data_IF_185640677681
#
_entry.id   IF_185640677681
#
_cell.length_a   1.000
_cell.length_b   1.000
_cell.length_c   1.000
_cell.angle_alpha   90.00
_cell.angle_beta   90.00
_cell.angle_gamma   90.00
#
_symmetry.space_group_name_H-M   'P 1'
#
loop_
_entity.id
_entity.type
_entity.pdbx_description
1 polymer ?
#
# COMPACT_ATOMS: atom_id res chain seq x y z
N UNK A 1 -11.40 40.95 32.07
CA UNK A 1 -11.10 40.28 31.01
C UNK A 1 -11.39 39.46 30.58
N UNK A 2 -12.46 38.95 29.88
CA UNK A 2 -13.07 37.45 29.73
C UNK A 2 -12.25 37.07 28.15
N UNK A 3 -11.93 36.37 28.22
CA UNK A 3 -10.99 35.66 27.15
C UNK A 3 -12.55 34.91 26.35
N UNK A 4 -13.42 35.60 24.95
CA UNK A 4 -14.28 34.70 24.03
C UNK A 4 -14.08 33.48 23.82
N UNK A 5 -14.05 32.12 24.00
CA UNK A 5 -13.69 31.02 23.24
C UNK A 5 -14.75 31.12 22.14
N UNK A 6 -14.10 31.25 20.76
CA UNK A 6 -14.72 31.67 19.70
C UNK A 6 -15.01 29.97 18.95
N UNK A 7 -15.61 29.35 19.45
CA UNK A 7 -16.67 28.18 19.24
C UNK A 7 -16.53 28.01 17.57
N UNK A 8 -15.28 27.57 16.57
CA UNK A 8 -15.86 27.43 15.02
C UNK A 8 -16.65 26.08 15.17
N UNK A 9 -17.67 26.51 14.49
CA UNK A 9 -18.76 25.44 13.89
C UNK A 9 -18.01 24.70 12.91
N UNK A 10 -17.47 23.30 12.95
CA UNK A 10 -16.86 22.24 11.98
C UNK A 10 -17.90 22.66 10.49
N UNK A 11 -17.26 23.09 9.61
CA UNK A 11 -17.81 23.21 8.04
C UNK A 11 -17.03 21.51 7.87
N UNK A 12 -17.88 20.63 7.54
CA UNK A 12 -17.84 19.35 6.79
C UNK A 12 -18.16 19.67 5.48
N UNK A 13 -16.65 20.15 5.07
CA UNK A 13 -16.79 20.37 3.32
C UNK A 13 -16.84 18.33 2.87
N UNK A 14 -17.62 17.75 2.54
CA UNK A 14 -17.64 16.56 1.43
C UNK A 14 -17.86 16.87 0.26
N UNK A 15 -16.95 16.58 -0.75
CA UNK A 15 -16.68 16.67 -1.85
C UNK A 15 -16.69 14.93 -2.68
N UNK A 16 -18.14 14.58 -2.86
CA UNK A 16 -18.14 13.39 -3.44
C UNK A 16 -17.96 13.43 -4.55
N UNK A 17 -17.20 13.09 -5.26
CA UNK A 17 -16.43 12.57 -6.34
C UNK A 17 -17.19 11.42 -7.01
N UNK A 18 -18.34 11.12 -8.10
CA UNK A 18 -18.85 9.95 -8.81
C UNK A 18 -18.70 9.90 -10.13
N UNK A 19 -17.80 8.70 -10.93
CA UNK A 19 -17.33 8.48 -11.84
C UNK A 19 -18.02 7.16 -12.38
N UNK A 20 -18.85 6.98 -13.72
CA UNK A 20 -19.32 6.45 -14.19
C UNK A 20 -18.28 5.37 -14.47
N UNK A 21 -16.96 5.72 -14.97
CA UNK A 21 -16.19 4.82 -15.57
C UNK A 21 -15.04 4.60 -14.80
N UNK A 22 -13.43 5.04 -15.43
CA UNK A 22 -12.13 4.92 -14.69
C UNK A 22 -12.16 6.82 -14.24
N UNK A 23 -11.91 6.52 -12.64
CA UNK A 23 -11.31 8.05 -12.21
C UNK A 23 -9.84 7.92 -12.71
N UNK A 24 -9.31 8.32 -13.41
CA UNK A 24 -7.47 8.44 -14.09
C UNK A 24 -7.26 9.80 -13.38
N UNK A 25 -5.92 9.84 -11.91
CA UNK A 25 -5.31 10.77 -12.39
C UNK A 25 -4.21 10.92 -13.22
N UNK A 26 -3.74 11.64 -13.51
CA UNK A 26 -2.47 11.71 -14.73
C UNK A 26 -2.27 13.11 -14.54
N UNK A 27 -0.51 13.55 -15.03
CA UNK A 27 -0.27 14.83 -14.85
C UNK A 27 1.14 14.58 -16.19
N UNK A 28 1.04 15.69 -16.52
CA UNK A 28 2.22 16.33 -17.31
C UNK A 28 3.24 17.10 -17.05
N UNK A 29 3.28 17.49 -15.02
CA UNK A 29 4.04 18.96 -15.20
C UNK A 29 4.94 18.16 -13.63
N UNK A 30 6.15 19.06 -13.16
CA UNK A 30 7.17 19.12 -12.76
C UNK A 30 7.26 19.22 -11.38
N UNK A 31 6.45 19.93 -11.16
CA UNK A 31 6.55 20.72 -9.76
C UNK A 31 5.72 20.19 -8.21
N UNK A 32 4.62 20.09 -8.49
CA UNK A 32 3.88 19.04 -7.44
C UNK A 32 2.96 17.80 -7.81
N UNK A 33 2.90 16.82 -7.19
CA UNK A 33 1.83 15.77 -7.84
C UNK A 33 0.61 16.01 -7.66
N UNK A 34 0.11 15.76 -8.91
CA UNK A 34 -1.69 15.99 -9.41
C UNK A 34 -2.12 15.14 -8.38
N UNK A 35 -3.00 15.76 -7.31
CA UNK A 35 -3.84 15.13 -6.48
C UNK A 35 -4.99 15.75 -6.23
N UNK A 36 -6.22 14.54 -6.09
CA UNK A 36 -7.34 15.04 -4.80
C UNK A 36 -6.88 15.28 -3.29
N UNK A 37 -7.00 16.61 -3.08
CA UNK A 37 -6.72 16.47 -1.75
C UNK A 37 -7.77 17.31 -0.74
N UNK A 38 -8.04 16.86 0.51
CA UNK A 38 -8.75 17.59 1.22
C UNK A 38 -7.26 18.01 2.77
N UNK A 39 -7.37 19.03 2.93
CA UNK A 39 -5.66 19.46 3.59
C UNK A 39 -6.51 20.35 4.71
N UNK A 40 -5.67 20.22 5.95
CA UNK A 40 -5.75 21.06 7.35
C UNK A 40 -4.46 21.66 7.43
N UNK A 41 -4.43 22.99 6.65
CA UNK A 41 -3.46 23.74 7.09
C UNK A 41 -2.45 23.60 8.45
N UNK A 42 -1.02 24.13 8.64
CA UNK A 42 -0.75 23.98 10.23
C UNK A 42 -1.03 25.47 10.92
N UNK A 43 -1.20 25.44 12.00
CA UNK A 43 -1.99 25.76 13.04
C UNK A 43 -3.58 25.77 13.54
N UNK A 44 -3.94 25.50 12.33
CA UNK A 44 -5.52 25.03 12.22
C UNK A 44 -6.51 23.84 13.12
N UNK A 45 -7.12 24.46 13.56
CA UNK A 45 -7.71 23.31 15.10
C UNK A 45 -9.62 22.58 14.40
N UNK A 46 -8.96 22.03 13.29
CA UNK A 46 -10.15 21.46 12.71
C UNK A 46 -9.69 19.85 12.59
N UNK A 47 -10.57 18.98 12.20
CA UNK A 47 -10.02 17.87 11.57
C UNK A 47 -10.44 17.61 9.92
N UNK A 48 -9.59 16.83 9.25
CA UNK A 48 -9.69 17.02 8.34
C UNK A 48 -10.61 16.36 7.60
N UNK A 49 -11.03 17.09 5.76
CA UNK A 49 -12.10 16.52 5.68
C UNK A 49 -11.58 15.31 4.65
N UNK A 50 -13.41 14.80 4.27
CA UNK A 50 -13.43 13.23 3.59
C UNK A 50 -12.90 13.23 2.66
N UNK A 51 -12.34 12.54 1.44
CA UNK A 51 -12.54 12.19 -0.18
C UNK A 51 -13.13 10.84 -0.26
N UNK A 52 -14.14 10.72 -1.27
CA UNK A 52 -14.79 9.73 -1.44
C UNK A 52 -14.80 9.56 -3.35
N UNK A 53 -14.45 8.17 -3.45
CA UNK A 53 -14.28 8.25 -4.86
C UNK A 53 -15.51 6.90 -5.45
N UNK A 54 -16.35 6.97 -5.76
CA UNK A 54 -16.87 5.79 -6.60
C UNK A 54 -16.74 5.47 -8.08
N UNK A 55 -16.16 4.48 -8.34
CA UNK A 55 -15.78 4.36 -9.59
C UNK A 55 -15.77 2.87 -10.03
N UNK A 56 -15.69 2.76 -11.60
CA UNK A 56 -15.92 1.25 -12.55
C UNK A 56 -14.62 1.23 -11.60
N UNK A 57 -13.17 1.98 -11.85
CA UNK A 57 -11.67 1.39 -11.57
C UNK A 57 -11.03 2.97 -11.49
N UNK A 58 -10.44 2.73 -10.55
CA UNK A 58 -9.32 3.90 -9.88
C UNK A 58 -8.08 3.35 -10.31
N UNK A 59 -7.27 4.30 -11.14
CA UNK A 59 -5.51 4.51 -11.28
C UNK A 59 -4.87 5.35 -10.58
N UNK A 60 -4.03 5.43 -9.95
CA UNK A 60 -3.05 6.60 -9.78
C UNK A 60 -1.63 5.92 -10.16
N UNK A 61 -1.16 6.77 -10.93
CA UNK A 61 -0.13 6.60 -12.01
C UNK A 61 1.12 7.43 -11.95
N UNK A 62 2.55 7.12 -11.59
CA UNK A 62 3.70 7.90 -11.12
C UNK A 62 3.64 9.12 -10.74
N UNK A 63 3.53 9.03 -9.22
CA UNK A 63 3.23 9.74 -8.15
C UNK A 63 2.33 10.58 -8.23
N UNK A 64 0.85 9.92 -8.48
CA UNK A 64 -0.46 10.72 -8.05
C UNK A 64 -1.00 10.42 -6.56
N UNK A 65 -1.74 10.74 -5.93
CA UNK A 65 -2.11 10.90 -4.65
C UNK A 65 -3.73 11.32 -4.35
N UNK A 66 -4.41 10.56 -3.81
CA UNK A 66 -5.29 10.80 -3.20
C UNK A 66 -5.30 11.59 -1.80
N UNK A 67 -5.36 12.28 -1.06
CA UNK A 67 -4.56 13.38 0.48
C UNK A 67 -5.19 13.95 1.15
N UNK A 68 -5.85 13.03 2.17
CA UNK A 68 -6.64 13.75 3.10
C UNK A 68 -6.17 13.64 4.37
N UNK A 69 -4.82 14.12 4.34
CA UNK A 69 -4.00 14.31 5.83
C UNK A 69 -4.14 15.89 6.53
N UNK A 70 -3.76 16.41 7.85
CA UNK A 70 -3.78 17.47 8.43
C UNK A 70 -2.45 17.82 8.97
N UNK A 71 -1.92 18.89 8.84
CA UNK A 71 -0.59 19.68 9.49
C UNK A 71 -0.58 20.29 10.51
N UNK A 72 -2.44 20.53 10.91
CA UNK A 72 -2.80 21.01 12.04
C UNK A 72 -3.29 20.69 13.37
N UNK A 73 -4.17 20.75 14.11
CA UNK A 73 -4.58 19.87 15.94
C UNK A 73 -5.51 19.27 15.72
N UNK A 74 -5.84 19.16 15.15
CA UNK A 74 -7.14 18.06 14.79
C UNK A 74 -6.60 16.50 13.77
N UNK A 75 -7.79 15.53 14.05
CA UNK A 75 -7.29 14.49 13.29
C UNK A 75 -7.50 14.33 11.73
N UNK A 76 -6.98 13.77 11.26
CA UNK A 76 -6.61 13.33 9.73
C UNK A 76 -7.81 13.16 8.71
N UNK A 77 -8.24 13.29 7.83
CA UNK A 77 -9.59 13.18 7.22
C UNK A 77 -9.50 11.67 6.98
N UNK A 78 -10.51 10.79 6.27
CA UNK A 78 -10.86 9.43 5.59
C UNK A 78 -10.65 9.63 3.76
N UNK A 79 -9.71 8.86 3.85
CA UNK A 79 -10.49 8.50 1.85
C UNK A 79 -11.34 7.13 2.15
N UNK A 80 -12.29 7.21 1.18
CA UNK A 80 -13.36 5.97 0.95
C UNK A 80 -13.27 6.01 -0.79
N UNK A 81 -12.60 4.42 -1.07
CA UNK A 81 -12.58 4.35 -2.32
C UNK A 81 -13.57 3.09 -2.34
N UNK A 82 -14.51 3.36 -3.68
CA UNK A 82 -15.72 1.87 -4.11
C UNK A 82 -15.05 1.95 -5.58
N UNK A 83 -14.70 0.91 -6.07
CA UNK A 83 -14.37 0.47 -7.38
C UNK A 83 -15.16 -0.59 -7.34
N UNK A 84 -15.61 -1.17 -8.74
CA UNK A 84 -16.50 -1.47 -8.82
C UNK A 84 -15.59 -3.12 -9.45
N UNK A 85 -14.28 -2.78 -10.22
CA UNK A 85 -13.32 -3.79 -10.78
C UNK A 85 -12.19 -4.00 -9.80
N UNK A 86 -11.24 -2.49 -10.24
CA UNK A 86 -10.21 -2.66 -9.89
C UNK A 86 -9.39 -1.09 -9.26
N UNK A 87 -8.37 -1.01 -7.87
CA UNK A 87 -8.02 0.17 -7.81
C UNK A 87 -6.27 -0.31 -7.97
N UNK A 88 -5.93 0.48 -8.92
CA UNK A 88 -4.71 0.07 -9.44
C UNK A 88 -3.40 1.26 -8.84
N UNK A 89 -2.16 1.36 -8.07
CA UNK A 89 -1.83 2.49 -7.55
C UNK A 89 0.08 2.52 -7.89
N UNK A 90 0.28 3.17 -8.54
CA UNK A 90 1.75 2.83 -9.32
C UNK A 90 2.60 3.71 -9.64
N UNK A 91 4.04 3.60 -9.30
CA UNK A 91 5.11 4.54 -10.05
C UNK A 91 5.34 5.44 -9.61
N UNK A 92 6.58 6.15 -9.45
CA UNK A 92 6.66 7.32 -9.19
C UNK A 92 7.23 7.98 -10.26
N UNK A 93 6.96 9.47 -9.53
CA UNK A 93 6.65 10.66 -10.53
C UNK A 93 8.29 11.09 -10.84
N UNK A 94 9.02 10.50 -11.93
CA UNK A 94 10.26 10.94 -12.50
C UNK A 94 10.72 11.79 -12.07
N UNK A 95 10.19 13.47 -12.07
CA UNK A 95 10.48 14.64 -12.09
C UNK A 95 10.83 14.85 -10.85
N UNK A 96 9.78 14.52 -9.50
CA UNK A 96 10.26 14.89 -8.31
C UNK A 96 10.81 13.58 -7.12
N UNK A 97 10.82 12.60 -7.80
CA UNK A 97 10.31 11.41 -7.02
C UNK A 97 9.12 11.07 -6.39
N UNK A 98 8.46 11.64 -6.09
CA UNK A 98 6.80 11.30 -5.14
C UNK A 98 6.55 9.73 -5.60
N UNK A 99 6.61 9.04 -4.94
CA UNK A 99 5.25 7.75 -5.19
C UNK A 99 3.63 7.80 -5.06
N UNK A 100 3.37 7.26 -6.06
CA UNK A 100 1.89 6.96 -6.10
C UNK A 100 1.15 6.59 -4.67
N UNK A 101 0.31 7.11 -4.30
CA UNK A 101 -0.44 6.93 -2.48
C UNK A 101 -1.23 7.52 -2.59
N UNK A 102 -2.03 6.58 -1.62
CA UNK A 102 -3.73 7.03 -0.61
C UNK A 102 -2.78 7.57 0.36
N UNK A 103 -3.02 8.67 1.54
CA UNK A 103 -2.49 9.10 2.00
C UNK A 103 -3.53 10.09 3.70
N UNK A 104 -3.40 9.59 4.29
CA UNK A 104 -4.29 10.06 5.17
C UNK A 104 -4.33 10.56 6.37
N UNK A 105 -3.14 10.98 6.60
CA UNK A 105 -2.07 10.94 7.54
C UNK A 105 -1.99 12.42 8.83
N UNK A 106 -1.49 12.45 9.37
CA UNK A 106 -1.16 13.35 10.63
C UNK A 106 0.56 13.95 10.35
N UNK A 107 0.70 14.81 9.58
CA UNK A 107 2.13 15.59 9.63
C UNK A 107 2.69 16.01 10.42
N UNK A 108 3.60 16.70 10.43
CA UNK A 108 4.51 17.69 11.23
C UNK A 108 3.59 18.50 12.28
N UNK A 109 3.95 18.30 13.39
CA UNK A 109 3.02 19.61 14.25
C UNK A 109 1.72 19.32 14.60
N UNK A 110 1.05 17.73 14.11
CA UNK A 110 0.06 17.50 14.45
C UNK A 110 -0.05 17.15 15.62
N UNK A 111 -1.20 17.32 16.18
CA UNK A 111 -1.92 16.60 17.52
C UNK A 111 -2.60 15.24 17.30
N UNK A 112 -3.36 15.71 16.19
CA UNK A 112 -3.97 14.42 15.84
C UNK A 112 -3.96 13.14 15.45
N UNK A 113 -4.91 12.51 15.59
CA UNK A 113 -4.87 11.32 14.63
C UNK A 113 -4.49 10.70 13.17
N UNK A 114 -3.74 9.81 13.19
CA UNK A 114 -3.93 9.52 11.73
C UNK A 114 -5.53 9.20 11.53
N UNK A 115 -5.85 8.99 9.86
CA UNK A 115 -7.41 9.08 9.33
C UNK A 115 -7.73 7.45 9.12
N UNK A 116 -8.88 7.06 8.20
CA UNK A 116 -9.11 5.98 7.78
C UNK A 116 -8.82 6.13 5.90
N UNK A 117 -8.11 5.16 5.35
CA UNK A 117 -8.13 4.46 4.20
C UNK A 117 -9.30 3.10 4.14
N UNK A 118 -10.02 3.06 3.26
CA UNK A 118 -11.44 1.96 3.40
C UNK A 118 -11.55 1.76 1.85
N UNK A 119 -10.93 0.48 1.34
CA UNK A 119 -10.97 0.26 -0.35
C UNK A 119 -12.13 -1.02 -0.51
N UNK A 120 -13.04 -0.73 -1.49
CA UNK A 120 -13.61 -1.91 -2.12
C UNK A 120 -13.49 -1.55 -2.97
N UNK A 121 -12.90 -2.81 -3.75
CA UNK A 121 -12.50 -3.28 -5.17
C UNK A 121 -12.47 -4.82 -5.64
N UNK A 122 -12.70 -5.17 -6.59
CA UNK A 122 -12.66 -6.74 -7.07
C UNK A 122 -11.26 -6.89 -7.13
N UNK A 123 -10.13 -6.20 -7.66
CA UNK A 123 -9.02 -6.28 -7.15
C UNK A 123 -7.84 -5.25 -6.52
N UNK A 124 -7.22 -4.96 -5.93
CA UNK A 124 -6.35 -3.94 -5.41
C UNK A 124 -4.53 -4.75 -5.81
N UNK A 125 -4.10 -3.29 -6.74
CA UNK A 125 -2.57 -3.82 -7.39
C UNK A 125 -1.74 -2.16 -6.92
N UNK A 126 -0.76 -2.55 -6.00
CA UNK A 126 0.29 -2.26 -5.44
C UNK A 126 1.33 -2.26 -6.66
N UNK A 127 2.15 -1.52 -6.86
CA UNK A 127 3.73 -1.30 -7.75
C UNK A 127 4.27 -0.29 -7.49
N UNK A 128 5.88 -0.56 -8.31
CA UNK A 128 6.80 0.63 -8.55
C UNK A 128 6.63 1.63 -7.32
N UNK A 129 7.07 1.23 -6.30
CA UNK A 129 7.48 1.78 -5.28
C UNK A 129 6.04 2.69 -4.91
N UNK A 130 4.69 2.10 -4.54
CA UNK A 130 3.09 2.47 -4.42
C UNK A 130 2.79 2.30 -2.74
N UNK A 131 1.83 3.32 -2.54
CA UNK A 131 1.85 3.43 -0.80
C UNK A 131 0.61 3.64 -0.35
N UNK A 132 -0.25 2.78 0.30
CA UNK A 132 -1.18 3.58 1.41
C UNK A 132 -0.94 3.40 2.60
N UNK A 133 -1.01 4.75 3.43
CA UNK A 133 -0.51 5.01 4.08
C UNK A 133 -1.76 6.26 5.28
N UNK A 134 -1.91 5.56 6.46
CA UNK A 134 -2.05 6.55 7.67
C UNK A 134 -1.26 6.57 8.56
N UNK A 135 -0.04 6.77 8.18
CA UNK A 135 1.16 7.19 9.33
C UNK A 135 0.76 8.41 10.02
N UNK A 136 1.32 8.54 11.43
CA UNK A 136 2.09 9.55 11.55
C UNK A 136 3.32 9.84 12.11
N UNK A 137 3.86 11.22 11.15
CA UNK A 137 5.11 11.44 11.26
C UNK A 137 5.42 11.62 12.83
N UNK A 138 5.38 12.73 13.63
CA UNK A 138 6.01 13.44 14.24
C UNK A 138 5.33 13.72 15.41
N UNK A 139 4.48 12.66 16.61
CA UNK A 139 3.40 13.27 17.65
C UNK A 139 3.26 11.84 18.17
N UNK A 140 2.78 12.09 19.70
CA UNK A 140 2.42 11.06 20.54
C UNK A 140 1.20 10.57 20.15
N UNK A 141 0.32 10.88 19.24
CA UNK A 141 -0.93 10.27 18.86
C UNK A 141 -0.78 9.16 18.45
N UNK A 142 -1.64 8.77 17.56
CA UNK A 142 -2.18 7.05 16.97
C UNK A 142 -2.02 6.99 15.36
N UNK A 143 -1.29 6.41 15.14
CA UNK A 143 -1.87 6.04 13.34
C UNK A 143 -3.42 5.99 13.36
N UNK A 144 -3.91 6.05 11.92
CA UNK A 144 -4.35 5.32 11.58
C UNK A 144 -5.39 4.20 10.97
N UNK A 145 -6.38 3.85 10.65
CA UNK A 145 -7.02 2.58 9.66
C UNK A 145 -7.00 2.29 8.39
N UNK A 146 -6.27 1.15 8.02
CA UNK A 146 -6.54 0.19 6.40
C UNK A 146 -7.40 -0.77 6.65
N UNK A 147 -8.51 -0.58 5.82
CA UNK A 147 -8.96 -1.78 5.02
C UNK A 147 -9.41 -2.00 4.16
N UNK A 148 -8.74 -3.00 3.42
CA UNK A 148 -8.43 -3.20 2.23
C UNK A 148 -9.63 -4.67 1.85
N UNK A 149 -10.66 -4.15 0.92
CA UNK A 149 -11.71 -5.42 0.72
C UNK A 149 -11.75 -5.54 -0.69
N UNK A 150 -11.29 -7.39 -1.12
CA UNK A 150 -10.91 -7.45 -2.94
C UNK A 150 -11.01 -9.11 -2.87
N UNK A 151 -11.29 -9.48 -4.04
CA UNK A 151 -11.29 -10.59 -4.36
C UNK A 151 -9.72 -11.04 -4.68
N UNK A 152 -8.60 -10.06 -4.23
CA UNK A 152 -7.28 -10.50 -4.75
C UNK A 152 -6.31 -9.27 -4.03
N UNK A 153 -5.64 -9.30 -3.42
CA UNK A 153 -4.68 -8.04 -3.16
C UNK A 153 -2.93 -8.46 -3.34
N UNK A 154 -2.45 -7.75 -4.47
CA UNK A 154 -1.37 -8.10 -5.10
C UNK A 154 -0.09 -6.79 -4.83
N UNK A 155 0.83 -7.07 -4.55
CA UNK A 155 1.84 -5.73 -3.89
C UNK A 155 3.73 -5.97 -4.26
N UNK A 156 3.83 -5.64 -5.39
CA UNK A 156 5.04 -5.88 -5.53
C UNK A 156 6.35 -4.58 -5.76
N UNK A 157 7.32 -4.31 -5.97
CA UNK A 157 8.54 -3.41 -6.45
C UNK A 157 8.54 -2.36 -5.17
N UNK A 158 9.03 -3.10 -3.68
CA UNK A 158 8.58 -2.00 -3.33
C UNK A 158 7.62 -1.08 -2.65
N UNK A 159 6.58 -1.94 -2.89
CA UNK A 159 4.94 -1.23 -2.62
C UNK A 159 4.42 -1.40 -1.03
N UNK A 160 3.88 -0.58 -0.42
CA UNK A 160 3.91 -0.91 1.17
C UNK A 160 2.34 -0.38 1.75
N UNK A 161 1.74 -0.91 2.48
CA UNK A 161 0.78 -0.69 3.09
C UNK A 161 0.92 -0.24 4.52
N UNK A 162 1.16 0.77 5.37
CA UNK A 162 1.90 2.26 6.69
C UNK A 162 0.58 2.39 7.15
N UNK A 163 0.35 1.79 9.01
CA UNK A 163 -0.32 2.62 9.11
C UNK A 163 0.76 2.90 10.72
N UNK A 164 1.64 3.49 10.75
CA UNK A 164 2.45 3.40 11.65
C UNK A 164 2.95 4.83 12.06
N UNK A 165 3.35 4.72 13.95
CA UNK A 165 3.53 5.82 14.06
C UNK A 165 4.65 6.06 15.01
N UNK A 166 5.80 6.37 14.80
CA UNK A 166 7.10 6.31 15.04
C UNK A 166 7.14 6.75 16.67
N UNK A 167 6.33 7.65 17.45
CA UNK A 167 6.61 8.09 18.27
C UNK A 167 5.20 7.56 19.55
N UNK A 168 4.42 7.36 18.87
CA UNK A 168 3.05 6.88 19.55
C UNK A 168 2.09 5.65 19.22
N UNK A 169 0.90 5.25 19.27
CA UNK A 169 0.45 4.00 19.06
C UNK A 169 0.47 3.83 17.63
N UNK A 170 0.48 2.45 16.84
CA UNK A 170 0.55 2.01 15.72
C UNK A 170 -1.12 2.26 15.50
N UNK A 171 -1.98 2.11 14.22
CA UNK A 171 -3.30 1.94 13.55
C UNK A 171 -3.45 0.36 13.45
N UNK A 172 -4.46 0.45 12.88
CA UNK A 172 -5.06 -1.38 12.26
C UNK A 172 -4.95 -1.37 10.92
N UNK A 173 -4.37 -2.56 10.52
CA UNK A 173 -4.79 -2.80 8.81
C UNK A 173 -5.08 -4.10 8.97
N UNK A 174 -6.21 -4.23 7.87
CA UNK A 174 -7.03 -5.22 7.75
C UNK A 174 -7.14 -5.69 6.34
N UNK A 175 -6.47 -6.81 5.59
CA UNK A 175 -6.82 -7.33 4.67
C UNK A 175 -8.15 -8.02 4.17
N UNK A 176 -9.31 -8.13 4.37
CA UNK A 176 -9.83 -8.55 3.74
C UNK A 176 -10.10 -9.41 2.35
N UNK A 177 -9.12 -10.47 2.22
CA UNK A 177 -9.35 -10.97 0.89
C UNK A 177 -9.12 -11.97 1.19
N UNK A 178 -9.25 -13.01 0.33
CA UNK A 178 -8.85 -14.74 0.20
C UNK A 178 -7.69 -14.63 -0.01
N UNK A 179 -6.95 -13.88 -0.60
CA UNK A 179 -5.42 -13.98 -1.23
C UNK A 179 -4.68 -12.47 -0.98
N UNK A 180 -4.20 -12.43 -0.44
CA UNK A 180 -2.63 -11.64 -0.71
C UNK A 180 -1.66 -12.07 -0.92
N UNK A 181 -0.94 -11.47 -2.14
CA UNK A 181 0.39 -11.97 -2.42
C UNK A 181 1.79 -10.26 -2.09
N UNK A 182 1.83 -10.42 -1.30
CA UNK A 182 3.28 -9.15 -1.11
C UNK A 182 5.08 -9.57 -1.41
N UNK A 183 5.55 -9.29 -2.54
CA UNK A 183 6.86 -10.00 -2.79
C UNK A 183 7.64 -9.09 -1.72
N UNK A 184 8.67 -10.02 -1.26
CA UNK A 184 9.03 -10.07 -0.06
C UNK A 184 8.81 -10.17 1.41
N UNK A 185 7.10 -9.90 1.00
CA UNK A 185 6.40 -9.86 2.36
C UNK A 185 7.25 -10.76 3.52
N UNK A 186 7.19 -10.19 4.99
CA UNK A 186 7.49 -11.10 6.00
C UNK A 186 6.31 -10.54 7.37
N UNK A 187 5.33 -11.45 7.57
CA UNK A 187 4.14 -11.83 8.46
C UNK A 187 4.45 -11.43 9.54
N UNK A 188 3.83 -10.22 10.25
CA UNK A 188 4.62 -10.19 11.74
C UNK A 188 5.52 -9.89 12.23
N UNK A 189 6.34 -9.31 11.44
CA UNK A 189 7.44 -7.73 11.30
C UNK A 189 6.77 -7.05 12.04
N UNK A 190 7.35 -6.72 13.15
CA UNK A 190 7.17 -4.43 13.41
C UNK A 190 8.13 -3.87 13.99
N UNK A 191 8.84 -3.73 12.63
CA UNK A 191 9.49 -2.59 12.74
C UNK A 191 9.46 -1.45 13.08
N UNK A 192 9.86 -0.54 13.92
CA UNK A 192 9.69 0.42 14.65
C UNK A 192 10.75 1.70 14.02
N UNK A 193 11.27 1.44 12.69
CA UNK A 193 12.12 2.33 12.41
C UNK A 193 11.82 2.48 10.56
N UNK A 194 10.82 3.37 10.76
CA UNK A 194 10.22 4.38 8.83
C UNK A 194 11.82 3.86 7.59
N UNK A 195 12.80 4.46 8.47
CA UNK A 195 13.34 4.33 7.37
C UNK A 195 14.12 3.00 6.82
N UNK A 196 13.53 1.72 7.11
CA UNK A 196 13.69 0.47 6.90
C UNK A 196 12.48 -0.20 6.37
N UNK A 197 11.34 0.47 6.52
CA UNK A 197 9.90 0.22 6.03
C UNK A 197 10.08 0.86 4.04
N UNK A 198 10.27 1.53 3.76
CA UNK A 198 10.28 2.43 2.62
C UNK A 198 11.75 2.59 1.90
N UNK A 199 12.04 1.98 0.69
CA UNK A 199 13.15 1.92 -0.41
C UNK A 199 13.95 0.25 -0.04
N UNK A 200 13.63 -0.22 0.62
CA UNK A 200 14.11 -1.53 1.08
C UNK A 200 13.79 -2.91 -0.18
N UNK A 201 13.03 -2.59 -1.03
CA UNK A 201 12.81 -3.29 -2.47
C UNK A 201 12.09 -4.92 -1.58
N UNK A 202 11.13 -4.17 -0.62
CA UNK A 202 10.30 -5.29 -0.52
C UNK A 202 9.04 -5.01 0.36
N UNK A 203 7.89 -5.46 -0.20
CA UNK A 203 6.62 -5.12 0.60
C UNK A 203 6.59 -5.20 1.90
N UNK A 204 6.11 -4.06 2.34
CA UNK A 204 5.81 -4.21 3.93
C UNK A 204 4.27 -3.76 4.09
N UNK A 205 4.28 -4.52 5.00
CA UNK A 205 2.67 -4.13 5.85
C UNK A 205 3.16 -4.04 7.57
N UNK A 206 2.80 -2.59 8.00
CA UNK A 206 3.48 -2.50 9.63
C UNK A 206 2.09 -1.42 9.49
N UNK A 207 1.78 -1.47 11.35
CA UNK A 207 0.84 -1.00 11.91
C UNK A 207 1.60 -0.65 13.55
N UNK A 208 2.99 -0.59 13.44
CA UNK A 208 3.57 -0.36 15.08
C UNK A 208 3.60 0.83 15.49
N UNK A 209 4.41 1.08 16.34
CA UNK A 209 4.45 2.24 16.82
C UNK A 209 5.54 2.41 18.46
N UNK A 210 5.71 3.39 18.99
CA UNK A 210 6.82 3.35 19.97
C UNK A 210 5.68 2.50 20.72
N UNK A 211 4.57 2.79 21.57
CA UNK A 211 3.67 2.20 22.12
C UNK A 211 3.25 0.38 21.70
N UNK A 212 3.54 -0.38 22.04
CA UNK A 212 3.33 -1.51 21.74
C UNK A 212 1.82 -2.02 21.34
N UNK A 213 1.29 -1.30 20.21
CA UNK A 213 -0.34 -1.54 19.54
C UNK A 213 -0.04 -1.64 18.17
N UNK A 214 -1.36 -1.73 17.10
CA UNK A 214 -2.05 -1.87 16.33
C UNK A 214 -1.92 -3.50 16.08
N UNK A 215 -3.02 -3.81 15.01
CA UNK A 215 -3.41 -5.18 14.62
C UNK A 215 -3.28 -4.91 13.26
N UNK A 216 -2.40 -6.44 12.56
CA UNK A 216 -2.44 -6.87 11.16
C UNK A 216 -3.09 -7.58 11.42
N UNK A 217 -3.81 -7.32 10.48
CA UNK A 217 -5.05 -8.96 9.77
C UNK A 217 -5.43 -9.48 8.43
N UNK A 218 -4.46 -10.37 8.07
CA UNK A 218 -3.90 -10.62 6.76
C UNK A 218 -4.94 -12.01 6.52
N UNK A 219 -4.62 -12.45 5.43
CA UNK A 219 -5.77 -13.50 5.20
C UNK A 219 -5.08 -14.86 5.60
N UNK A 220 -6.14 -15.71 5.99
CA UNK A 220 -5.45 -17.23 6.16
C UNK A 220 -5.18 -17.71 4.77
N UNK A 221 -3.79 -18.06 4.52
CA UNK A 221 -3.49 -19.25 3.34
C UNK A 221 -3.34 -20.16 3.52
N UNK A 222 -3.70 -21.11 4.70
CA UNK A 222 -3.64 -22.50 5.52
C UNK A 222 -3.90 -23.13 3.99
N UNK A 223 -5.08 -22.84 3.10
CA UNK A 223 -5.52 -23.65 2.07
C UNK A 223 -4.84 -23.45 1.10
N UNK A 224 -4.35 -22.68 0.37
CA UNK A 224 -2.69 -22.56 -0.52
C UNK A 224 -1.37 -23.50 0.12
N UNK A 225 -0.91 -23.33 1.15
CA UNK A 225 0.26 -24.18 1.86
C UNK A 225 -0.23 -25.49 1.54
N UNK A 226 -1.52 -25.98 1.92
CA UNK A 226 -1.27 -27.70 1.19
C UNK A 226 -2.38 -28.26 0.33
N UNK A 227 -1.75 -26.69 -1.17
CA UNK A 227 -2.26 -26.94 -2.48
C UNK A 227 -1.09 -27.37 -3.11
N UNK A 228 -0.11 -26.81 -2.72
CA UNK A 228 0.80 -26.89 -3.23
C UNK A 228 1.86 -27.88 -3.72
N UNK A 229 1.62 -28.90 -4.91
CA UNK A 229 2.76 -29.85 -5.10
C UNK A 229 4.56 -29.52 -4.82
N UNK A 230 5.02 -29.89 -4.28
CA UNK A 230 6.83 -29.44 -4.37
C UNK A 230 6.87 -29.90 -5.96
N UNK A 231 7.73 -29.29 -6.65
CA UNK A 231 8.28 -29.66 -7.79
C UNK A 231 9.06 -30.56 -7.98
N UNK A 232 9.22 -32.07 -8.44
CA UNK A 232 10.31 -33.13 -8.35
C UNK A 232 11.68 -32.53 -8.72
N UNK A 233 12.76 -32.74 -7.75
CA UNK A 233 14.16 -32.48 -7.68
C UNK A 233 14.65 -32.85 -8.90
N UNK A 234 14.04 -33.77 -9.57
CA UNK A 234 14.85 -34.19 -10.91
C UNK A 234 14.56 -32.96 -11.97
N UNK A 235 15.88 -32.08 -11.77
CA UNK A 235 16.27 -31.24 -12.26
C UNK A 235 17.06 -32.03 -13.54
N UNK A 236 16.69 -32.11 -14.82
CA UNK A 236 17.28 -32.43 -15.88
C UNK A 236 18.68 -31.67 -15.58
N UNK A 237 19.71 -32.32 -15.36
CA UNK A 237 21.24 -32.50 -16.41
C UNK A 237 21.27 -31.19 -16.90
N UNK A 238 21.02 -29.94 -17.48
CA UNK A 238 21.95 -29.51 -18.28
C UNK A 238 23.19 -29.87 -19.36
N UNK A 239 23.41 -31.32 -18.46
CA UNK A 239 24.86 -31.13 -19.45
C UNK A 239 24.73 -32.82 -20.51
N UNK A 240 23.21 -33.29 -20.28
CA UNK A 240 22.94 -34.19 -20.71
C UNK A 240 22.28 -34.00 -22.48
N UNK A 241 23.31 -34.29 -23.49
CA UNK A 241 22.24 -33.40 -24.64
C UNK A 241 21.08 -34.93 -25.38
N UNK A 242 19.44 -34.90 -24.49
CA UNK A 242 18.92 -35.54 -25.56
C UNK A 242 17.61 -35.55 -24.29
N UNK A 243 16.56 -34.91 -24.72
CA UNK A 243 15.35 -34.76 -24.27
C UNK A 243 14.37 -33.38 -24.37
N UNK A 244 14.50 -32.83 -25.35
CA UNK A 244 13.09 -31.66 -25.44
C UNK A 244 11.87 -32.33 -25.47
N UNK A 245 11.40 -32.55 -24.23
CA UNK A 245 10.16 -33.05 -23.90
C UNK A 245 9.30 -31.62 -23.62
N UNK A 246 8.30 -31.08 -24.68
CA UNK A 246 6.93 -30.13 -24.18
C UNK A 246 6.43 -30.79 -23.42
N UNK A 247 6.39 -30.55 -22.22
CA UNK A 247 6.01 -30.32 -21.11
C UNK A 247 5.01 -29.63 -21.02
N UNK A 248 4.24 -29.34 -21.44
CA UNK A 248 2.31 -28.70 -20.94
C UNK A 248 2.86 -28.23 -19.34
N UNK A 249 3.42 -26.90 -18.92
CA UNK A 249 3.19 -26.30 -17.71
C UNK A 249 2.05 -26.06 -17.69
N UNK A 250 1.13 -26.87 -16.25
CA UNK A 250 0.34 -26.31 -16.02
C UNK A 250 0.44 -24.79 -15.21
N UNK A 251 -0.40 -23.84 -15.01
CA UNK A 251 -0.09 -22.41 -14.67
C UNK A 251 0.03 -22.69 -12.85
N UNK A 252 0.35 -23.92 -12.43
CA UNK A 252 0.64 -24.15 -10.97
C UNK A 252 2.11 -24.11 -10.74
N UNK A 253 2.81 -24.53 -11.87
CA UNK A 253 4.05 -25.08 -11.86
C UNK A 253 4.77 -23.85 -12.69
N UNK A 254 4.53 -22.65 -12.54
CA UNK A 254 5.37 -21.72 -12.87
C UNK A 254 5.64 -20.84 -11.93
N UNK A 255 5.06 -20.77 -10.42
CA UNK A 255 5.17 -20.09 -9.27
C UNK A 255 6.27 -21.15 -8.65
N UNK A 256 6.11 -22.68 -8.73
CA UNK A 256 7.58 -22.81 -8.16
C UNK A 256 8.82 -22.66 -9.21
N UNK A 257 8.59 -22.61 -10.56
CA UNK A 257 9.82 -22.90 -11.44
C UNK A 257 10.44 -21.51 -10.97
N UNK A 258 9.52 -20.24 -10.75
CA UNK A 258 10.17 -19.18 -10.64
C UNK A 258 10.90 -18.71 -9.22
N UNK A 259 10.44 -19.25 -8.07
CA UNK A 259 10.70 -19.86 -6.81
C UNK A 259 12.17 -20.24 -6.61
N UNK A 260 12.07 -21.25 -7.90
CA UNK A 260 13.92 -21.66 -7.63
C UNK A 260 14.55 -21.29 -8.42
N UNK A 261 14.28 -20.60 -9.69
CA UNK A 261 15.16 -19.50 -10.26
C UNK A 261 15.96 -18.47 -9.74
N UNK A 262 15.15 -17.89 -8.79
CA UNK A 262 15.75 -17.13 -7.65
C UNK A 262 16.53 -17.59 -6.88
N UNK A 263 16.17 -18.68 -5.66
CA UNK A 263 17.18 -18.95 -4.97
C UNK A 263 18.61 -19.68 -5.80
N UNK A 264 18.48 -19.84 -7.30
CA UNK A 264 20.05 -20.50 -7.83
C UNK A 264 20.92 -19.20 -8.09
N UNK A 265 19.73 -17.85 -8.39
CA UNK A 265 20.17 -16.40 -9.03
C UNK A 265 20.74 -15.83 -7.46
N UNK A 266 20.31 -16.36 -6.49
CA UNK A 266 21.33 -15.68 -5.28
C UNK A 266 22.40 -16.42 -4.97
N UNK A 267 22.53 -17.90 -4.86
CA UNK A 267 23.49 -18.53 -4.78
C UNK A 267 24.93 -18.29 -5.97
N UNK A 268 24.35 -17.86 -6.77
CA UNK A 268 25.63 -17.44 -7.94
C UNK A 268 25.13 -16.52 -8.60
N UNK A 269 25.93 -15.43 -8.33
CA UNK A 269 25.77 -13.80 -8.67
C UNK A 269 26.73 -13.32 -10.23
N UNK A 270 27.13 -14.57 -10.53
CA UNK A 270 27.64 -14.02 -11.87
C UNK A 270 27.44 -14.99 -12.97
N UNK A 271 26.16 -16.14 -13.24
CA UNK A 271 25.61 -16.60 -14.04
C UNK A 271 24.25 -15.91 -14.62
N UNK A 272 24.14 -15.66 -15.74
CA UNK A 272 23.00 -15.07 -16.04
C UNK A 272 22.12 -16.59 -17.00
N UNK A 273 21.09 -16.58 -15.61
CA UNK A 273 19.90 -17.61 -16.66
C UNK A 273 19.03 -16.99 -17.04
N UNK A 274 19.36 -17.50 -18.60
CA UNK A 274 18.31 -17.22 -19.53
C UNK A 274 16.77 -17.92 -19.38
N UNK A 275 15.48 -17.06 -19.11
CA UNK A 275 14.41 -18.11 -18.92
C UNK A 275 13.93 -17.59 -20.68
N UNK A 276 13.86 -18.56 -21.17
CA UNK A 276 12.95 -18.13 -22.58
C UNK A 276 11.72 -19.40 -22.59
N UNK A 277 10.05 -18.56 -22.26
CA UNK A 277 8.64 -18.44 -22.33
C UNK A 277 8.87 -20.11 -22.76
#
# INVERSE_FOLDING_TARGET
>A
MTQQQATFSQLLIRIPFTARDAVTIDAKDSGNPTNINSIVSIDAVCNGGNITVKARSLLLIDGRELFASTYGQGDAGSIQVNATEFVSISGIDSANGYSSRLFASTEDSSTGTGGEITISASNIRLRGDSDIRTDLTSSAGSGGNINLTANSIIAFDDSDILAFAPEGQGGNITLNTPVFFGFGYRPGASETNYAILDGNNRVDVNASGAIASGNITTPDTTFVQNSLTELPEDVLDANTPVAIANKVISSSQVVAAYQRALEISQLHPTRRVLCVL
#
